data_IF_384395542109
#
_entry.id   IF_384395542109
#
_cell.length_a   1.000
_cell.length_b   1.000
_cell.length_c   1.000
_cell.angle_alpha   90.00
_cell.angle_beta   90.00
_cell.angle_gamma   90.00
#
_symmetry.space_group_name_H-M   'P 1'
#
loop_
_entity.id
_entity.type
_entity.pdbx_description
1 polymer ?
#
# COMPACT_ATOMS: atom_id res chain seq x y z
N UNK A 1 -15.34 -13.56 -6.28
CA UNK A 1 -14.64 -12.66 -5.77
C UNK A 1 -13.56 -11.85 -4.98
N UNK A 2 -12.98 -12.48 -3.91
CA UNK A 2 -11.46 -12.40 -3.29
C UNK A 2 -10.39 -13.03 -4.26
N UNK A 3 -10.52 -13.78 -5.28
CA UNK A 3 -9.74 -14.28 -5.69
C UNK A 3 -9.27 -13.16 -6.99
N UNK A 4 -10.81 -12.29 -7.68
CA UNK A 4 -10.36 -11.84 -8.73
C UNK A 4 -9.78 -10.44 -8.20
N UNK A 5 -10.38 -9.70 -6.79
CA UNK A 5 -9.86 -8.39 -5.92
C UNK A 5 -7.88 -8.92 -6.26
N UNK A 6 -7.74 -10.18 -5.43
CA UNK A 6 -6.19 -10.67 -5.40
C UNK A 6 -5.44 -10.33 -6.71
N UNK A 7 -6.01 -11.20 -7.68
CA UNK A 7 -5.76 -10.71 -8.87
C UNK A 7 -5.53 -9.49 -9.25
N UNK A 8 -6.28 -8.41 -9.53
CA UNK A 8 -6.39 -6.93 -9.49
C UNK A 8 -5.16 -6.46 -9.07
N UNK A 9 -5.22 -6.55 -7.89
CA UNK A 9 -3.99 -5.87 -6.49
C UNK A 9 -2.74 -6.69 -7.25
N UNK A 10 -2.40 -7.95 -8.02
CA UNK A 10 -1.31 -8.30 -8.27
C UNK A 10 -1.22 -8.10 -9.85
N UNK A 11 -1.70 -7.63 -10.47
CA UNK A 11 -1.76 -7.15 -11.55
C UNK A 11 -1.84 -8.39 -12.14
N UNK A 12 -2.57 -9.64 -12.00
CA UNK A 12 -2.81 -11.07 -13.07
C UNK A 12 -4.40 -11.13 -13.36
N UNK A 13 -4.64 -11.65 -14.42
CA UNK A 13 -5.98 -12.08 -14.71
C UNK A 13 -6.16 -13.46 -15.12
N UNK A 14 -5.16 -14.42 -14.90
CA UNK A 14 -5.25 -16.01 -14.87
C UNK A 14 -4.89 -16.05 -13.26
N UNK A 15 -6.08 -16.72 -12.68
CA UNK A 15 -6.56 -17.38 -11.65
C UNK A 15 -6.56 -18.31 -11.12
N UNK A 16 -5.77 -19.53 -11.66
CA UNK A 16 -5.38 -20.99 -11.61
C UNK A 16 -4.99 -21.38 -10.36
N UNK A 17 -4.41 -22.60 -10.26
CA UNK A 17 -4.15 -22.77 -8.73
C UNK A 17 -2.97 -22.46 -8.30
N UNK A 18 -1.90 -22.21 -9.33
CA UNK A 18 -0.45 -21.83 -9.15
C UNK A 18 -0.87 -20.66 -8.46
N UNK A 19 -1.71 -19.72 -8.79
CA UNK A 19 -2.06 -17.77 -8.22
C UNK A 19 -2.37 -18.48 -6.57
N UNK A 20 -3.34 -19.13 -7.00
CA UNK A 20 -4.05 -19.42 -5.49
C UNK A 20 -2.61 -20.41 -4.15
N UNK A 21 -1.99 -20.11 -4.79
CA UNK A 21 -1.00 -21.24 -4.18
C UNK A 21 0.65 -19.91 -3.76
N UNK A 22 0.28 -18.81 -4.86
CA UNK A 22 0.73 -17.97 -4.50
C UNK A 22 0.36 -16.63 -3.87
N UNK A 23 -0.99 -17.12 -3.68
CA UNK A 23 -1.41 -15.57 -2.93
C UNK A 23 -1.59 -16.10 -1.44
N UNK A 24 -1.37 -17.24 -1.42
CA UNK A 24 -1.35 -18.17 0.04
C UNK A 24 -0.27 -17.73 0.88
N UNK A 25 0.70 -18.01 -0.16
CA UNK A 25 2.11 -17.73 0.41
C UNK A 25 2.81 -16.60 0.63
N UNK A 26 2.45 -15.83 -0.21
CA UNK A 26 2.51 -14.20 -0.14
C UNK A 26 1.92 -13.69 1.09
N UNK A 27 0.62 -14.02 1.58
CA UNK A 27 0.09 -13.35 3.10
C UNK A 27 0.77 -13.97 3.83
N UNK A 28 1.60 -15.13 3.97
CA UNK A 28 2.56 -16.03 4.76
C UNK A 28 3.34 -15.05 5.31
N UNK A 29 4.33 -14.69 4.33
CA UNK A 29 5.67 -14.04 3.82
C UNK A 29 5.02 -12.72 4.52
N UNK A 30 4.33 -12.09 3.57
CA UNK A 30 3.69 -10.52 4.27
C UNK A 30 3.53 -10.36 6.10
N UNK A 31 3.27 -11.81 6.67
CA UNK A 31 2.73 -12.13 8.21
C UNK A 31 3.82 -12.05 9.00
N UNK A 32 4.82 -13.23 8.37
CA UNK A 32 6.15 -13.34 9.22
C UNK A 32 7.00 -12.39 9.35
N UNK A 33 7.34 -11.67 8.09
CA UNK A 33 8.07 -10.29 8.03
C UNK A 33 7.48 -9.34 8.34
N UNK A 34 6.05 -8.90 9.11
CA UNK A 34 5.74 -8.19 9.83
C UNK A 34 5.64 -6.95 8.54
N UNK A 35 5.89 -6.81 7.47
CA UNK A 35 5.46 -6.20 6.27
C UNK A 35 4.27 -5.58 5.73
N UNK A 36 4.25 -3.87 5.46
CA UNK A 36 2.61 -3.15 5.63
C UNK A 36 2.50 -3.88 4.17
N UNK A 37 1.13 -4.20 4.36
CA UNK A 37 0.14 -5.29 3.32
C UNK A 37 -0.04 -4.09 1.71
N UNK A 38 -0.28 -2.62 2.49
CA UNK A 38 -1.09 -1.51 1.40
C UNK A 38 0.89 -1.67 0.48
N UNK A 39 1.33 -1.02 1.61
CA UNK A 39 2.62 -0.57 0.82
C UNK A 39 3.63 -1.91 -0.15
N UNK A 40 3.30 -2.83 0.22
CA UNK A 40 3.93 -4.49 -0.95
C UNK A 40 3.08 -4.08 -2.30
N UNK A 41 1.86 -4.25 -2.89
CA UNK A 41 1.74 -3.99 -3.74
C UNK A 41 1.86 -2.96 -4.31
N UNK A 42 2.31 -1.51 -3.81
CA UNK A 42 2.81 -0.35 -4.72
C UNK A 42 4.17 -0.44 -4.90
N UNK A 43 4.95 -1.42 -4.24
CA UNK A 43 6.47 -1.73 -3.88
C UNK A 43 6.39 -2.95 -5.04
N UNK A 44 5.94 -3.91 -5.32
CA UNK A 44 5.25 -4.43 -6.19
C UNK A 44 5.51 -4.24 -7.58
N UNK A 45 4.35 -3.66 -7.50
CA UNK A 45 4.03 -2.24 -9.10
C UNK A 45 5.58 -1.66 -9.74
N UNK A 46 6.47 -0.78 -8.93
CA UNK A 46 7.69 -0.85 -8.88
C UNK A 46 9.05 -1.63 -9.03
N UNK A 47 8.46 -3.01 -8.96
CA UNK A 47 9.95 -3.90 -9.12
C UNK A 47 10.29 -3.38 -10.67
N UNK A 48 11.52 -3.88 -10.54
CA UNK A 48 12.63 -4.07 -9.03
C UNK A 48 12.92 -2.61 -8.96
N UNK A 49 12.65 -1.63 -9.07
CA UNK A 49 13.53 -0.42 -8.17
C UNK A 49 13.01 -0.17 -7.16
N UNK A 50 12.03 -0.49 -6.66
CA UNK A 50 11.69 -0.38 -4.84
C UNK A 50 11.10 -1.44 -4.08
N UNK A 51 11.36 -2.73 -4.00
CA UNK A 51 11.32 -4.20 -3.96
C UNK A 51 12.90 -4.35 -3.48
N UNK A 52 13.63 -4.08 -2.19
CA UNK A 52 14.71 -4.48 -1.79
C UNK A 52 13.96 -5.99 -0.36
N UNK A 53 13.45 -6.88 -1.35
CA UNK A 53 13.08 -8.41 -0.72
C UNK A 53 14.37 -9.21 -0.12
N UNK A 54 14.37 -9.67 0.89
CA UNK A 54 14.87 -10.69 1.59
C UNK A 54 14.73 -11.60 0.53
N UNK A 55 15.97 -12.86 1.09
CA UNK A 55 16.15 -14.16 0.57
C UNK A 55 14.40 -14.96 0.53
N UNK A 56 13.69 -14.93 1.45
CA UNK A 56 12.50 -15.78 1.54
C UNK A 56 11.75 -15.37 -0.04
N UNK A 57 11.69 -13.83 -0.04
CA UNK A 57 10.51 -13.68 -1.04
C UNK A 57 11.41 -13.97 -2.11
N UNK A 58 12.82 -13.65 -2.81
CA UNK A 58 12.82 -14.33 -4.32
C UNK A 58 12.40 -14.89 -4.83
N UNK A 59 12.22 -16.33 -3.94
CA UNK A 59 11.64 -17.44 -4.61
C UNK A 59 10.20 -17.38 -4.82
N UNK A 60 9.32 -16.38 -4.06
CA UNK A 60 7.97 -16.06 -4.32
C UNK A 60 8.01 -14.88 -6.00
N UNK A 61 9.20 -14.01 -5.64
CA UNK A 61 9.10 -13.19 -6.51
C UNK A 61 9.29 -13.79 -7.93
N UNK A 62 10.31 -14.68 -8.20
CA UNK A 62 10.92 -15.56 -9.31
C UNK A 62 9.53 -16.14 -10.40
N UNK A 63 8.51 -16.71 -9.54
CA UNK A 63 7.20 -17.68 -9.43
C UNK A 63 6.17 -16.15 -10.14
N UNK A 64 5.96 -15.20 -9.23
CA UNK A 64 4.84 -14.08 -9.88
C UNK A 64 5.36 -13.42 -10.74
N UNK A 65 6.94 -13.66 -11.12
CA UNK A 65 7.06 -13.04 -12.70
C UNK A 65 6.76 -14.02 -13.66
N UNK A 66 7.44 -15.55 -13.56
CA UNK A 66 6.68 -16.87 -14.81
C UNK A 66 5.34 -16.04 -14.27
N UNK A 67 4.38 -15.62 -13.58
CA UNK A 67 2.83 -15.78 -13.97
C UNK A 67 2.72 -14.39 -14.86
N UNK A 68 3.21 -13.75 -14.62
CA UNK A 68 3.31 -12.20 -15.30
C UNK A 68 3.72 -12.78 -16.92
N UNK A 69 5.10 -13.06 -16.96
CA UNK A 69 5.30 -13.49 -18.34
C UNK A 69 4.32 -14.40 -19.38
N UNK A 70 3.24 -15.07 -18.47
CA UNK A 70 1.98 -15.59 -19.02
C UNK A 70 1.31 -14.63 -19.59
N UNK A 71 1.03 -13.03 -19.25
CA UNK A 71 0.21 -12.73 -19.95
C UNK A 71 0.45 -11.94 -20.76
N UNK A 72 -0.21 -11.41 -21.77
CA UNK A 72 0.29 -10.39 -23.21
C UNK A 72 0.31 -9.19 -23.03
N UNK A 73 0.70 -8.42 -21.37
CA UNK A 73 0.93 -7.09 -21.06
C UNK A 73 2.06 -6.32 -20.51
N UNK A 74 2.28 -5.28 -21.17
CA UNK A 74 3.64 -5.00 -20.39
C UNK A 74 4.00 -4.27 -18.98
N UNK A 75 4.94 -4.33 -18.43
CA UNK A 75 5.47 -3.89 -17.17
C UNK A 75 4.57 -2.76 -16.92
N UNK A 76 4.69 -1.65 -17.64
CA UNK A 76 4.14 -0.38 -17.67
C UNK A 76 2.69 -0.41 -17.29
N UNK A 77 1.70 -1.20 -18.33
CA UNK A 77 0.39 -0.93 -18.17
C UNK A 77 -0.15 -1.67 -17.44
N UNK A 78 0.95 -3.44 -16.76
CA UNK A 78 0.50 -4.14 -15.11
C UNK A 78 0.75 -3.15 -14.12
N UNK A 79 1.71 -2.11 -14.05
CA UNK A 79 2.04 -1.19 -13.18
C UNK A 79 0.58 -0.13 -13.05
N UNK A 80 0.11 0.54 -14.03
CA UNK A 80 -0.96 1.37 -14.13
C UNK A 80 -2.29 0.74 -13.43
N UNK A 81 -2.37 -0.69 -13.91
CA UNK A 81 -3.45 -1.48 -13.33
C UNK A 81 -3.91 -1.57 -11.66
N UNK A 82 -2.37 -2.01 -11.29
CA UNK A 82 -2.03 -2.25 -9.69
C UNK A 82 -2.11 -1.05 -9.22
N UNK A 83 -1.71 0.03 -9.59
CA UNK A 83 -1.30 1.44 -9.49
C UNK A 83 -3.08 1.80 -8.64
N UNK A 84 -4.16 1.35 -10.23
CA UNK A 84 -5.15 1.87 -9.60
C UNK A 84 -6.17 1.18 -8.79
N UNK A 85 -6.07 0.37 -8.10
CA UNK A 85 -6.63 -0.29 -7.67
C UNK A 85 -5.94 -0.93 -6.41
N UNK A 86 -4.91 -0.26 -5.72
CA UNK A 86 -3.58 -0.51 -4.31
C UNK A 86 -3.95 1.08 -4.22
N UNK A 87 -4.16 1.32 -3.16
CA UNK A 87 -4.15 3.02 -2.53
C UNK A 87 -2.67 2.95 -2.19
N UNK A 88 -2.27 4.34 -2.39
CA UNK A 88 -0.69 4.78 -1.73
C UNK A 88 -1.28 5.37 -0.41
N UNK A 89 -2.10 6.25 -0.24
CA UNK A 89 -2.48 6.63 0.99
C UNK A 89 -3.53 6.13 1.35
N UNK A 90 -3.61 5.67 2.81
CA UNK A 90 -4.18 5.16 3.64
C UNK A 90 -4.22 5.70 5.12
N UNK A 91 -5.46 5.71 5.73
CA UNK A 91 -5.88 6.28 6.80
C UNK A 91 -4.96 5.45 8.02
N UNK A 92 -3.86 6.01 8.17
CA UNK A 92 -3.27 4.54 9.42
C UNK A 92 -3.49 5.61 11.27
N UNK A 93 -3.64 5.01 11.81
CA UNK A 93 -3.72 5.12 13.11
C UNK A 93 -2.92 6.12 13.61
N UNK A 94 -1.91 6.48 13.31
CA UNK A 94 -0.32 6.89 13.90
C UNK A 94 -0.93 9.02 13.14
N UNK A 95 -1.22 9.08 12.41
CA UNK A 95 -1.99 9.84 11.09
C UNK A 95 -2.73 10.84 12.09
N UNK A 96 -4.18 9.85 12.01
CA UNK A 96 -5.34 9.86 13.23
C UNK A 96 -4.61 10.68 14.29
N UNK A 97 -4.27 10.29 15.13
CA UNK A 97 -3.76 10.69 16.40
C UNK A 97 -3.01 11.70 16.16
N UNK A 98 -2.21 12.02 15.43
CA UNK A 98 -1.30 12.89 14.87
C UNK A 98 -2.44 14.22 15.06
N UNK A 99 -3.70 14.41 13.73
CA UNK A 99 -4.51 15.00 13.47
C UNK A 99 -4.99 15.46 14.39
N UNK A 100 -5.52 14.16 15.25
CA UNK A 100 -6.38 14.76 16.71
C UNK A 100 -5.62 15.53 17.70
N UNK A 101 -4.61 15.05 17.99
CA UNK A 101 -3.34 15.97 18.82
C UNK A 101 -2.94 17.08 18.45
N UNK A 102 -3.06 17.64 17.66
CA UNK A 102 -3.04 19.46 16.82
C UNK A 102 -4.51 19.88 16.81
N UNK A 103 -5.67 19.29 16.80
CA UNK A 103 -6.75 19.69 16.49
C UNK A 103 -7.15 19.97 18.08
N UNK A 104 -7.11 19.28 19.06
CA UNK A 104 -7.13 19.12 20.41
C UNK A 104 -6.82 20.16 21.13
N UNK A 105 -5.14 20.17 20.75
CA UNK A 105 -4.17 21.01 21.50
C UNK A 105 -3.97 22.48 21.17
N UNK A 106 -4.10 22.60 19.96
CA UNK A 106 -3.66 23.57 19.00
C UNK A 106 -4.41 24.60 18.61
N UNK A 107 -5.57 23.66 18.36
CA UNK A 107 -6.75 23.93 17.20
C UNK A 107 -6.54 24.38 16.03
N UNK A 108 -5.45 23.46 15.68
CA UNK A 108 -4.82 23.60 14.17
C UNK A 108 -5.78 22.44 13.57
N UNK A 109 -6.50 22.46 12.50
CA UNK A 109 -7.17 21.45 11.77
C UNK A 109 -6.27 21.39 10.27
N UNK A 110 -5.37 21.45 10.26
CA UNK A 110 -4.20 21.40 9.19
C UNK A 110 -4.29 20.03 8.76
N UNK A 111 -3.91 19.25 9.39
CA UNK A 111 -3.47 17.79 9.41
C UNK A 111 -4.66 16.85 9.58
N UNK A 112 -6.55 17.20 9.79
CA UNK A 112 -7.67 16.83 9.37
C UNK A 112 -7.71 17.43 7.92
N UNK A 113 -7.38 18.43 7.36
CA UNK A 113 -7.17 18.78 5.77
C UNK A 113 -6.50 17.89 4.84
N UNK A 114 -5.44 17.94 5.44
CA UNK A 114 -4.43 16.81 4.99
C UNK A 114 -4.93 15.86 4.35
N UNK A 115 -5.25 14.55 5.59
CA UNK A 115 -5.88 13.77 5.76
C UNK A 115 -7.17 13.47 4.51
N UNK A 116 -7.95 14.39 5.00
CA UNK A 116 -8.92 14.48 3.66
C UNK A 116 -8.55 14.48 2.41
N UNK A 117 -7.58 15.36 2.16
CA UNK A 117 -7.25 15.63 0.74
C UNK A 117 -6.96 14.75 0.06
N UNK A 118 -5.77 13.91 0.70
CA UNK A 118 -4.88 12.36 0.35
C UNK A 118 -6.06 11.32 0.18
N UNK A 119 -7.19 11.25 1.09
CA UNK A 119 -8.05 10.31 0.86
C UNK A 119 -9.38 10.13 0.27
N UNK A 120 -9.57 11.24 -0.63
CA UNK A 120 -10.71 11.90 -1.46
C UNK A 120 -10.19 11.12 -2.77
N UNK A 121 -8.72 10.87 -3.24
CA UNK A 121 -8.31 10.23 -4.36
C UNK A 121 -6.93 9.40 -3.68
N UNK A 122 -6.44 8.43 -3.37
CA UNK A 122 -6.09 7.92 -2.52
C UNK A 122 -4.72 6.71 -3.35
N UNK A 123 -4.90 7.34 -5.05
CA UNK A 123 -4.25 6.11 -5.58
C UNK A 123 -3.40 7.06 -6.59
N UNK A 124 -3.48 8.59 -6.43
CA UNK A 124 -2.25 9.44 -7.17
C UNK A 124 -1.95 10.33 -6.89
N UNK A 125 -0.62 10.87 -7.22
CA UNK A 125 0.37 12.19 -6.50
C UNK A 125 -0.58 13.60 -7.07
N UNK A 126 -1.07 14.32 -6.41
CA UNK A 126 -1.44 15.55 -7.22
C UNK A 126 -0.51 16.83 -6.68
N UNK A 127 0.24 16.60 -7.34
CA UNK A 127 1.37 17.91 -6.87
C UNK A 127 1.09 19.29 -6.66
N UNK A 128 0.45 19.65 -7.51
CA UNK A 128 -0.34 21.15 -7.15
C UNK A 128 -1.07 21.51 -5.98
N UNK A 129 -2.06 20.37 -5.49
CA UNK A 129 -2.64 20.66 -4.09
C UNK A 129 -1.73 20.04 -2.91
N UNK A 130 -0.75 19.19 -3.41
CA UNK A 130 0.29 18.58 -2.28
C UNK A 130 1.19 20.18 -2.48
N UNK A 131 1.66 20.59 -3.02
CA UNK A 131 2.33 21.70 -2.60
C UNK A 131 1.59 23.05 -2.17
N UNK A 132 0.21 22.94 -2.66
CA UNK A 132 -0.80 24.45 -2.37
C UNK A 132 -0.84 24.19 -0.43
N UNK A 133 -1.11 22.85 -0.24
CA UNK A 133 -1.45 22.51 1.23
C UNK A 133 -0.30 22.00 2.14
N UNK A 134 0.58 22.07 1.84
CA UNK A 134 2.24 21.92 2.46
C UNK A 134 2.40 20.24 2.85
N UNK A 135 1.52 19.51 1.82
CA UNK A 135 1.53 18.23 1.98
C UNK A 135 2.94 17.57 1.55
N UNK A 136 3.84 16.44 2.65
CA UNK A 136 5.02 15.95 1.81
C UNK A 136 4.22 14.28 1.62
N UNK A 137 4.29 14.03 0.39
CA UNK A 137 3.60 12.61 0.12
C UNK A 137 4.39 11.27 0.32
N UNK A 138 5.72 11.38 0.49
CA UNK A 138 6.53 10.38 1.03
C UNK A 138 6.52 10.26 2.85
N UNK A 139 5.82 11.37 3.54
CA UNK A 139 5.55 10.93 4.53
C UNK A 139 4.63 10.64 5.08
N UNK A 140 3.65 10.74 4.38
CA UNK A 140 1.93 10.09 4.55
C UNK A 140 2.01 8.66 4.29
N UNK A 141 2.46 8.20 2.85
CA UNK A 141 2.76 6.92 2.19
C UNK A 141 3.71 6.01 2.97
N UNK A 142 4.71 6.16 4.36
CA UNK A 142 5.21 5.38 4.95
C UNK A 142 4.65 4.34 5.48
N UNK A 143 5.58 3.26 6.01
CA UNK A 143 5.09 1.88 6.88
C UNK A 143 4.41 2.60 8.26
N UNK A 144 3.38 2.23 8.68
CA UNK A 144 2.97 2.49 10.39
C UNK A 144 4.57 2.30 11.25
N UNK A 145 5.37 3.67 11.73
CA UNK A 145 6.18 3.74 12.24
C UNK A 145 6.27 2.27 13.74
N UNK A 146 7.25 1.38 13.87
CA UNK A 146 7.34 0.26 15.13
C UNK A 146 6.72 1.17 16.49
N UNK A 147 6.89 1.68 16.78
CA UNK A 147 5.89 2.27 18.04
C UNK A 147 4.61 2.61 18.08
N UNK A 148 4.22 2.43 16.93
CA UNK A 148 2.33 2.42 16.64
C UNK A 148 1.85 1.09 16.29
N UNK A 149 3.19 0.09 16.10
CA UNK A 149 2.51 -1.24 15.90
C UNK A 149 1.78 -1.79 16.66
N UNK A 150 0.46 -2.39 16.88
CA UNK A 150 0.21 -3.46 17.86
C UNK A 150 -0.38 -2.45 18.78
N UNK A 151 -0.69 -1.27 18.87
CA UNK A 151 -1.37 -0.38 19.92
C UNK A 151 -2.80 -0.55 19.42
N UNK A 152 -4.14 -1.09 20.09
CA UNK A 152 -5.13 -1.17 20.14
C UNK A 152 -5.61 0.11 20.13
N UNK A 153 -6.22 1.00 19.27
CA UNK A 153 -6.76 2.38 19.48
C UNK A 153 -8.31 1.93 20.47
N UNK A 154 -8.35 2.05 21.88
CA UNK A 154 -9.81 1.76 22.25
C UNK A 154 -10.31 3.37 21.95
N UNK A 155 -11.55 3.37 21.39
CA UNK A 155 -12.27 4.11 21.34
C UNK A 155 -13.43 4.30 22.85
N UNK A 156 -12.60 4.11 23.93
CA UNK A 156 -13.41 4.63 25.35
C UNK A 156 -12.67 5.72 25.62
N UNK A 157 -14.35 6.31 25.46
CA UNK A 157 -14.44 7.69 26.02
C UNK A 157 -14.89 7.67 27.43
#
# INVERSE_FOLDING_TARGET
FYREEMGRKLGLSILDSEFSELTQEMLQLLQSQKMDYSNFFRDLANYPSAMDCGIEFRSWLDRYLKLCDRESISHDERKKKMDAVNPKFILRNHLVQRALEKALKEADFSEVTRLRILLENPFEDRPELFKKYNIDADFYSQDTPQEFLGRQTSCSA
#
